data_IF_742678260028
#
_entry.id   IF_742678260028
#
_cell.length_a   1.000
_cell.length_b   1.000
_cell.length_c   1.000
_cell.angle_alpha   90.00
_cell.angle_beta   90.00
_cell.angle_gamma   90.00
#
_symmetry.space_group_name_H-M   'P 1'
#
loop_
_entity.id
_entity.type
_entity.pdbx_description
1 polymer ?
#
# COMPACT_ATOMS: atom_id res chain seq x y z
N UNK A 1 -39.44 -6.60 41.37
CA UNK A 1 -39.27 -7.68 40.19
C UNK A 1 -39.37 -7.26 38.60
N UNK A 2 -40.18 -7.05 38.71
CA UNK A 2 -40.76 -6.17 37.02
C UNK A 2 -39.95 -5.20 36.48
N UNK A 3 -39.81 -4.21 37.58
CA UNK A 3 -39.31 -2.89 37.16
C UNK A 3 -37.36 -3.14 37.06
N UNK A 4 -36.96 -4.50 37.60
CA UNK A 4 -35.54 -4.33 37.20
C UNK A 4 -35.28 -5.51 35.74
N UNK A 5 -36.37 -6.09 35.23
CA UNK A 5 -36.14 -7.12 34.21
C UNK A 5 -36.09 -5.77 33.19
N UNK A 6 -37.23 -5.11 32.78
CA UNK A 6 -36.79 -4.68 32.13
C UNK A 6 -35.62 -3.50 32.16
N UNK A 7 -34.99 -2.63 33.25
CA UNK A 7 -34.01 -1.84 33.06
C UNK A 7 -32.91 -2.77 32.66
N UNK A 8 -32.77 -4.22 32.78
CA UNK A 8 -32.20 -5.11 32.22
C UNK A 8 -31.92 -5.09 30.70
N UNK A 9 -33.45 -5.45 30.20
CA UNK A 9 -33.62 -5.60 28.56
C UNK A 9 -33.16 -4.60 28.16
N UNK A 10 -33.44 -3.20 28.61
CA UNK A 10 -33.24 -1.75 27.88
C UNK A 10 -31.60 -1.57 27.86
N UNK A 11 -31.01 -2.18 28.81
CA UNK A 11 -29.40 -2.15 29.09
C UNK A 11 -29.05 -3.29 27.39
N UNK A 12 -29.11 -4.01 28.00
CA UNK A 12 -29.00 -5.17 26.68
C UNK A 12 -29.40 -5.01 25.27
N UNK A 13 -30.73 -4.17 25.08
CA UNK A 13 -30.85 -3.55 23.48
C UNK A 13 -29.61 -2.37 23.67
N UNK A 14 -29.41 -1.32 24.17
CA UNK A 14 -28.77 -0.28 24.02
C UNK A 14 -27.20 -0.90 23.87
N UNK A 15 -26.98 -1.43 24.52
CA UNK A 15 -25.16 -2.57 24.33
C UNK A 15 -25.24 -3.23 23.12
N UNK A 16 -26.47 -3.87 22.40
CA UNK A 16 -26.36 -4.57 21.86
C UNK A 16 -26.18 -3.40 19.90
N UNK A 17 -26.99 -2.19 20.45
CA UNK A 17 -26.62 -1.46 19.19
C UNK A 17 -25.66 -0.62 19.12
N UNK A 18 -25.29 -0.49 20.24
CA UNK A 18 -23.37 0.11 20.28
C UNK A 18 -22.86 -0.75 19.50
N UNK A 19 -22.77 -1.86 19.51
CA UNK A 19 -21.79 -3.45 19.58
C UNK A 19 -22.02 -3.19 17.69
N UNK A 20 -23.60 -2.93 17.05
CA UNK A 20 -23.57 -2.99 15.91
C UNK A 20 -23.30 -1.82 15.37
N UNK A 21 -23.56 -0.48 15.87
CA UNK A 21 -22.94 0.80 14.88
C UNK A 21 -21.18 0.39 15.28
N UNK A 22 -20.74 -0.03 16.07
CA UNK A 22 -19.34 -0.24 15.77
C UNK A 22 -18.83 -0.98 14.85
N UNK A 23 -19.35 -2.38 15.06
CA UNK A 23 -19.26 -2.88 13.89
C UNK A 23 -19.65 -2.61 12.49
N UNK A 24 -20.62 -1.80 12.17
CA UNK A 24 -20.84 -1.57 10.82
C UNK A 24 -19.88 -0.39 10.27
N UNK A 25 -19.38 0.36 11.79
CA UNK A 25 -18.15 1.28 11.31
C UNK A 25 -17.13 0.55 10.61
N UNK A 26 -16.46 -0.33 11.24
CA UNK A 26 -15.32 -1.12 11.41
C UNK A 26 -15.70 -1.49 9.73
N UNK A 27 -16.78 -2.12 9.28
CA UNK A 27 -17.13 -3.01 8.12
C UNK A 27 -16.85 -2.22 6.73
N UNK A 28 -16.99 -0.49 6.98
CA UNK A 28 -16.90 0.31 6.10
C UNK A 28 -15.34 0.61 5.78
N UNK A 29 -14.58 0.58 6.58
CA UNK A 29 -12.92 0.39 6.94
C UNK A 29 -12.33 -0.19 6.38
N UNK A 30 -13.25 -1.67 6.18
CA UNK A 30 -12.95 -3.06 6.16
C UNK A 30 -12.87 -2.91 4.18
N UNK A 31 -14.13 -2.14 3.94
CA UNK A 31 -14.48 -2.15 2.59
C UNK A 31 -13.54 -1.31 1.64
N UNK A 32 -13.36 0.15 2.30
CA UNK A 32 -12.37 0.25 1.45
C UNK A 32 -11.03 -0.23 1.52
N UNK A 33 -10.10 -1.15 2.65
CA UNK A 33 -8.98 -1.59 2.63
C UNK A 33 -9.24 -2.45 1.59
N UNK A 34 -10.24 -3.45 1.20
CA UNK A 34 -10.48 -4.59 0.54
C UNK A 34 -10.42 -4.07 -0.88
N UNK A 35 -11.22 -2.84 -1.69
CA UNK A 35 -10.85 -1.86 -2.58
C UNK A 35 -9.78 -1.85 -2.59
N UNK A 36 -8.88 -1.70 -1.98
CA UNK A 36 -7.68 -1.05 -2.49
C UNK A 36 -6.61 -2.10 -2.72
N UNK A 37 -6.88 -3.69 -1.60
CA UNK A 37 -6.15 -4.84 -1.88
C UNK A 37 -6.56 -5.07 -3.65
N UNK A 38 -8.01 -5.08 -4.17
CA UNK A 38 -8.00 -5.88 -5.21
C UNK A 38 -7.79 -4.84 -6.13
N UNK A 39 -7.36 -3.75 -6.45
CA UNK A 39 -6.66 -2.62 -7.24
C UNK A 39 -5.46 -3.12 -7.28
N UNK A 40 -4.80 -2.90 -6.10
CA UNK A 40 -3.45 -3.36 -6.00
C UNK A 40 -3.06 -4.84 -6.63
N UNK A 41 -3.57 -5.73 -6.14
CA UNK A 41 -3.98 -6.97 -7.23
C UNK A 41 -3.90 -7.01 -8.25
N UNK A 42 -4.79 -6.39 -8.94
CA UNK A 42 -5.18 -6.61 -10.24
C UNK A 42 -3.79 -5.81 -11.21
N UNK A 43 -3.40 -4.69 -10.72
CA UNK A 43 -2.22 -3.66 -11.39
C UNK A 43 -1.22 -4.85 -10.93
N UNK A 44 -1.04 -5.60 -9.85
CA UNK A 44 0.05 -6.95 -9.88
C UNK A 44 0.22 -7.86 -11.03
N UNK A 45 -0.93 -8.44 -11.30
CA UNK A 45 -0.70 -9.33 -12.03
C UNK A 45 -0.78 -8.97 -13.89
N UNK A 46 -0.88 -7.97 -14.16
CA UNK A 46 -0.12 -7.15 -15.17
C UNK A 46 1.43 -7.43 -15.10
N UNK A 47 1.69 -8.06 -15.68
CA UNK A 47 3.00 -8.36 -16.33
C UNK A 47 3.51 -6.91 -17.13
N UNK A 48 4.11 -6.27 -16.92
CA UNK A 48 4.29 -4.95 -18.45
C UNK A 48 4.03 -5.75 -19.52
N UNK A 49 3.87 -5.22 -20.82
CA UNK A 49 3.94 -6.17 -22.14
C UNK A 49 5.28 -6.71 -22.47
N UNK A 50 6.44 -5.49 -21.90
CA UNK A 50 7.67 -5.37 -21.90
C UNK A 50 8.39 -6.75 -21.43
N UNK A 51 8.02 -7.00 -20.35
CA UNK A 51 8.20 -7.97 -19.24
C UNK A 51 7.93 -9.43 -20.08
N UNK A 52 6.78 -9.59 -20.38
CA UNK A 52 6.92 -11.19 -21.09
C UNK A 52 7.47 -11.27 -22.03
N UNK A 53 7.80 -9.96 -22.87
CA UNK A 53 8.81 -10.09 -24.41
C UNK A 53 10.35 -10.41 -24.18
N UNK A 54 10.69 -9.70 -22.90
CA UNK A 54 11.89 -10.42 -22.25
C UNK A 54 11.75 -11.71 -22.09
N UNK A 55 11.12 -11.88 -21.04
CA UNK A 55 11.20 -13.46 -20.51
C UNK A 55 11.28 -14.41 -21.79
N UNK A 56 10.26 -14.11 -22.65
CA UNK A 56 10.57 -14.89 -24.10
C UNK A 56 11.44 -15.32 -24.81
N UNK A 57 12.55 -14.09 -24.71
CA UNK A 57 13.42 -14.10 -25.36
C UNK A 57 14.70 -14.80 -24.63
N UNK A 58 14.94 -15.57 -23.34
CA UNK A 58 15.16 -15.73 -22.68
C UNK A 58 16.37 -14.69 -21.80
N UNK A 59 15.78 -13.34 -21.81
CA UNK A 59 16.18 -12.43 -20.48
C UNK A 59 15.92 -12.85 -19.53
N UNK A 60 16.44 -12.63 -18.21
CA UNK A 60 16.19 -12.42 -16.83
C UNK A 60 15.48 -10.90 -16.52
N UNK A 61 14.50 -11.08 -15.39
CA UNK A 61 13.90 -10.18 -14.98
C UNK A 61 14.32 -10.11 -13.44
N UNK A 62 14.96 -8.97 -12.91
CA UNK A 62 14.66 -8.50 -11.78
C UNK A 62 13.37 -7.75 -11.56
N UNK A 63 12.90 -8.00 -10.13
CA UNK A 63 11.49 -7.24 -9.47
C UNK A 63 11.85 -6.84 -8.00
N UNK A 64 12.07 -5.42 -7.87
CA UNK A 64 11.83 -4.85 -6.73
C UNK A 64 10.90 -3.89 -6.12
N UNK A 65 10.67 -4.45 -5.26
CA UNK A 65 9.57 -3.81 -4.61
C UNK A 65 9.45 -3.47 -2.76
N UNK A 66 9.08 -1.75 -3.22
CA UNK A 66 9.25 -0.97 -1.78
C UNK A 66 7.80 -1.17 -1.12
N UNK A 67 7.83 -2.12 0.13
CA UNK A 67 6.66 -1.83 0.72
C UNK A 67 6.13 -1.34 2.46
N UNK A 68 7.19 -0.51 2.28
CA UNK A 68 7.49 0.57 2.97
C UNK A 68 8.14 1.85 2.79
N UNK A 69 7.31 2.34 1.34
CA UNK A 69 7.85 3.81 0.94
C UNK A 69 7.97 5.07 2.14
N UNK A 70 6.81 5.26 2.04
CA UNK A 70 6.25 6.29 3.59
C UNK A 70 6.94 6.51 4.51
N UNK A 71 7.83 5.20 5.21
CA UNK A 71 7.95 5.09 6.07
C UNK A 71 9.93 5.41 5.98
N UNK A 72 10.01 4.94 5.03
CA UNK A 72 11.44 4.74 4.49
C UNK A 72 11.15 6.46 4.34
N UNK A 73 10.68 7.23 3.73
CA UNK A 73 10.89 8.52 3.32
C UNK A 73 10.83 8.75 4.62
N UNK A 74 9.79 8.92 5.80
CA UNK A 74 10.00 9.65 6.90
C UNK A 74 11.80 9.29 7.25
N UNK A 75 11.74 8.85 7.41
CA UNK A 75 13.52 8.21 8.29
C UNK A 75 14.53 9.09 7.34
N UNK A 76 14.56 9.30 5.93
CA UNK A 76 15.36 9.86 5.48
C UNK A 76 15.46 11.54 5.14
N UNK A 77 14.15 11.78 5.51
CA UNK A 77 14.02 13.51 5.02
C UNK A 77 12.89 13.96 6.18
N UNK A 78 13.29 14.68 7.07
CA UNK A 78 12.23 15.43 8.47
C UNK A 78 10.96 16.36 7.70
N UNK A 79 11.51 16.80 6.58
CA UNK A 79 10.46 17.54 5.56
C UNK A 79 9.63 16.81 4.76
N UNK A 80 9.45 15.04 5.00
CA UNK A 80 8.38 14.39 4.43
C UNK A 80 7.06 14.10 5.58
N UNK A 81 7.32 14.72 6.70
CA UNK A 81 6.13 14.43 8.07
C UNK A 81 5.53 14.83 7.68
N UNK A 82 4.86 16.44 7.01
CA UNK A 82 3.74 17.29 6.41
C UNK A 82 3.53 16.57 5.47
N UNK A 83 4.10 16.29 4.37
CA UNK A 83 3.84 15.83 3.16
C UNK A 83 3.36 14.39 3.24
N UNK A 84 4.06 13.88 3.85
CA UNK A 84 3.82 12.38 4.13
C UNK A 84 2.17 12.13 4.03
N UNK A 85 1.78 13.15 4.89
CA UNK A 85 0.36 12.57 5.01
C UNK A 85 -0.82 13.62 4.28
N UNK A 86 -0.31 14.24 3.33
CA UNK A 86 -1.34 14.77 2.41
C UNK A 86 -1.05 14.47 1.16
N UNK A 87 0.22 14.09 0.60
CA UNK A 87 -0.03 12.96 -0.46
C UNK A 87 1.15 11.86 -0.74
N UNK A 88 0.36 10.62 -0.16
CA UNK A 88 0.90 9.39 0.16
C UNK A 88 1.79 9.00 -1.57
N UNK A 89 0.95 9.12 -2.18
CA UNK A 89 1.14 8.99 -4.06
C UNK A 89 2.56 9.67 -4.62
N UNK A 90 2.38 10.70 -4.02
CA UNK A 90 3.77 11.53 -4.41
C UNK A 90 5.26 11.31 -3.59
N UNK A 91 5.10 10.55 -2.30
CA UNK A 91 6.01 10.32 -1.66
C UNK A 91 6.60 8.39 -2.15
N UNK A 92 5.48 8.00 -2.83
CA UNK A 92 5.88 6.56 -3.50
C UNK A 92 6.44 6.73 -5.01
N UNK A 93 6.36 7.75 -5.46
CA UNK A 93 6.52 8.02 -7.04
C UNK A 93 8.09 8.68 -6.66
N UNK A 94 8.50 9.55 -5.13
CA UNK A 94 9.74 9.80 -5.42
C UNK A 94 11.03 8.93 -4.68
N UNK A 95 9.58 8.14 -3.83
CA UNK A 95 11.05 6.71 -3.20
C UNK A 95 11.54 6.01 -4.16
N UNK A 96 10.75 5.33 -5.51
CA UNK A 96 11.10 4.54 -6.44
C UNK A 96 11.79 5.12 -7.14
N UNK A 97 11.25 6.61 -7.78
CA UNK A 97 12.23 7.22 -8.58
C UNK A 97 14.25 7.63 -8.00
N UNK A 98 14.09 8.03 -6.51
CA UNK A 98 15.26 7.82 -5.94
C UNK A 98 16.20 5.90 -5.96
N UNK A 99 15.01 5.35 -5.50
CA UNK A 99 15.69 3.74 -5.45
C UNK A 99 16.18 3.49 -6.64
N UNK A 100 15.39 3.89 -8.00
CA UNK A 100 16.45 3.48 -9.18
C UNK A 100 17.37 4.04 -9.45
N UNK A 101 17.66 5.41 -9.37
CA UNK A 101 18.89 5.97 -9.09
C UNK A 101 19.58 5.68 -8.95
N UNK A 102 19.59 5.36 -7.39
CA UNK A 102 20.66 4.17 -6.36
C UNK A 102 21.33 2.94 -7.39
N UNK A 103 20.11 2.44 -7.60
CA UNK A 103 20.54 0.89 -8.67
C UNK A 103 21.25 0.96 -9.64
N UNK A 104 20.72 2.36 -10.09
CA UNK A 104 21.68 2.72 -11.46
C UNK A 104 23.07 2.53 -11.46
N UNK A 105 23.17 4.01 -10.18
CA UNK A 105 24.62 4.35 -9.87
C UNK A 105 25.25 2.82 -9.47
N UNK A 106 24.86 1.96 -8.41
CA UNK A 106 25.27 1.03 -7.56
C UNK A 106 25.48 -0.29 -8.76
N UNK A 107 24.64 -0.06 -9.45
CA UNK A 107 25.16 -1.22 -10.46
C UNK A 107 26.44 -1.16 -11.87
N UNK A 108 26.03 0.53 -11.91
CA UNK A 108 27.47 1.41 -12.95
C UNK A 108 28.85 1.12 -12.48
N UNK A 109 28.83 1.42 -10.95
CA UNK A 109 30.34 0.89 -10.06
C UNK A 109 30.55 -0.30 -10.06
N UNK A 110 29.84 -1.27 -10.13
CA UNK A 110 30.29 -2.57 -10.01
C UNK A 110 30.42 -2.90 -11.99
N UNK A 111 30.49 -2.18 -12.70
CA UNK A 111 30.71 -2.70 -14.46
C UNK A 111 29.20 -3.30 -14.56
N UNK A 112 28.21 -2.96 -14.50
CA UNK A 112 26.97 -3.91 -14.52
C UNK A 112 26.18 -2.65 -15.78
N UNK A 113 26.34 -3.26 -16.73
CA UNK A 113 25.08 -2.69 -18.08
C UNK A 113 23.96 -3.09 -17.67
N UNK A 114 23.01 -2.13 -17.04
CA UNK A 114 21.83 -2.39 -16.77
C UNK A 114 20.97 -1.55 -16.95
N UNK A 115 19.90 -1.75 -18.08
CA UNK A 115 18.90 -0.91 -17.97
C UNK A 115 17.78 -1.15 -16.82
N UNK A 116 17.53 0.20 -15.78
CA UNK A 116 16.33 0.10 -15.05
C UNK A 116 15.62 0.96 -15.19
N UNK A 117 14.19 0.55 -15.18
CA UNK A 117 12.96 1.14 -15.55
C UNK A 117 11.88 0.84 -14.32
N UNK A 118 11.55 1.87 -13.96
CA UNK A 118 10.22 2.14 -13.42
C UNK A 118 8.62 1.66 -14.07
N UNK A 119 7.73 0.37 -13.70
CA UNK A 119 6.66 0.35 -14.02
C UNK A 119 5.63 0.62 -12.97
N UNK A 120 4.44 0.97 -13.19
CA UNK A 120 3.55 0.50 -12.15
C UNK A 120 3.21 2.00 -11.40
N UNK A 121 3.97 2.89 -11.73
CA UNK A 121 3.44 4.09 -11.11
C UNK A 121 2.02 4.58 -11.16
N UNK A 122 1.19 4.29 -10.66
CA UNK A 122 -0.25 5.27 -10.86
C UNK A 122 -0.94 5.69 -9.87
#
# INVERSE_FOLDING_TARGET
MQMFIVLVLVALIASLLLLWRRAHQQQRLLATLARDQTVLARSWNALPPDAATLLNTGGALITIEILNPVELASQESPLAGPLGRVAPGLIRRLVYQRAAEMLRQQLGEHGVQAEVRIHGLG
#
